data_IF_294836921396
#
_entry.id   IF_294836921396
#
_cell.length_a   1.000
_cell.length_b   1.000
_cell.length_c   1.000
_cell.angle_alpha   90.00
_cell.angle_beta   90.00
_cell.angle_gamma   90.00
#
_symmetry.space_group_name_H-M   'P 1'
#
loop_
_entity.id
_entity.type
_entity.pdbx_description
1 polymer ?
#
# COMPACT_ATOMS: atom_id res chain seq x y z
N UNK A 1 13.60 24.61 -2.62
CA UNK A 1 13.41 26.45 -2.84
C UNK A 1 14.69 26.92 -3.91
N UNK A 2 15.79 26.31 -3.25
CA UNK A 2 16.98 26.91 -4.27
C UNK A 2 16.41 26.90 -5.83
N UNK A 3 15.66 25.64 -6.27
CA UNK A 3 15.22 25.44 -7.59
C UNK A 3 13.60 26.56 -8.10
N UNK A 4 13.20 26.48 -7.10
CA UNK A 4 11.79 27.63 -6.50
C UNK A 4 12.17 28.92 -7.35
N UNK A 5 13.50 29.39 -6.01
CA UNK A 5 13.70 30.77 -6.01
C UNK A 5 14.91 30.86 -5.77
N UNK A 6 15.71 30.73 -6.77
CA UNK A 6 17.24 30.72 -6.82
C UNK A 6 17.78 31.83 -5.99
N UNK A 7 19.21 31.32 -5.09
CA UNK A 7 19.62 32.16 -4.14
C UNK A 7 18.75 32.72 -3.12
N UNK A 8 17.61 32.59 -2.71
CA UNK A 8 16.64 32.98 -1.75
C UNK A 8 17.10 32.32 -0.39
N UNK A 9 17.86 31.29 -0.10
CA UNK A 9 18.30 31.13 0.57
C UNK A 9 19.52 30.45 0.81
N UNK A 10 20.54 31.78 0.03
CA UNK A 10 22.19 31.64 -0.09
C UNK A 10 22.75 30.58 -0.92
N UNK A 11 23.85 30.13 -0.78
CA UNK A 11 24.88 28.69 -1.45
C UNK A 11 24.57 28.02 -0.45
N UNK A 12 24.29 26.75 -0.73
CA UNK A 12 24.50 25.34 -0.12
C UNK A 12 24.97 25.23 1.36
N UNK A 13 26.48 25.92 1.20
CA UNK A 13 27.04 25.70 2.24
C UNK A 13 26.80 27.20 3.43
N UNK A 14 26.38 28.16 3.25
CA UNK A 14 25.57 29.18 3.79
C UNK A 14 24.41 28.21 4.69
N UNK A 15 23.76 27.63 3.71
CA UNK A 15 22.70 27.60 4.17
C UNK A 15 22.26 26.03 5.24
N UNK A 16 23.51 25.00 4.78
CA UNK A 16 24.09 24.29 5.56
C UNK A 16 24.57 24.58 7.18
N UNK A 17 25.30 25.60 7.21
CA UNK A 17 25.84 26.54 8.33
C UNK A 17 24.43 26.89 9.34
N UNK A 18 23.80 28.10 8.14
CA UNK A 18 22.93 28.60 9.04
C UNK A 18 21.79 27.90 9.57
N UNK A 19 21.29 27.19 9.02
CA UNK A 19 20.01 26.06 9.00
C UNK A 19 20.06 25.36 9.90
N UNK A 20 20.76 24.22 8.47
CA UNK A 20 20.90 22.98 7.80
C UNK A 20 21.39 22.08 9.19
N UNK A 21 22.80 22.02 9.97
CA UNK A 21 23.85 21.40 10.64
C UNK A 21 22.99 21.98 12.30
N UNK A 22 22.10 23.11 12.29
CA UNK A 22 21.24 23.09 13.75
C UNK A 22 20.14 22.68 14.04
N UNK A 23 19.38 22.36 12.72
CA UNK A 23 17.79 22.02 13.18
C UNK A 23 18.35 20.43 12.93
N UNK A 24 19.35 19.66 12.37
CA UNK A 24 19.67 18.29 12.18
C UNK A 24 19.67 18.27 13.83
N UNK A 25 20.63 18.60 14.60
CA UNK A 25 20.95 18.90 16.46
C UNK A 25 20.03 19.19 16.99
N UNK A 26 18.95 19.32 16.50
CA UNK A 26 17.12 19.70 17.02
C UNK A 26 17.15 21.01 17.64
N UNK A 27 17.48 21.93 17.07
CA UNK A 27 17.16 23.59 17.37
C UNK A 27 16.39 23.89 16.54
N UNK A 28 15.02 24.00 17.69
CA UNK A 28 13.65 23.86 17.57
C UNK A 28 13.50 25.89 17.17
N UNK A 29 14.48 26.82 17.37
CA UNK A 29 14.18 28.06 16.95
C UNK A 29 14.72 28.30 15.41
N UNK A 30 15.52 27.75 14.56
CA UNK A 30 16.43 27.93 13.97
C UNK A 30 15.37 26.74 12.58
N UNK A 31 14.41 25.58 13.23
CA UNK A 31 13.37 25.14 12.62
C UNK A 31 12.59 25.78 11.77
N UNK A 32 11.93 26.93 13.11
CA UNK A 32 10.68 27.44 13.39
C UNK A 32 10.84 28.90 12.18
N UNK A 33 12.45 29.55 12.65
CA UNK A 33 13.13 30.76 11.40
C UNK A 33 13.03 30.47 10.12
N UNK A 34 13.66 28.98 9.65
CA UNK A 34 13.42 28.51 8.96
C UNK A 34 11.81 28.50 8.12
N UNK A 35 11.18 27.50 8.95
CA UNK A 35 9.67 27.42 8.42
C UNK A 35 8.93 29.04 7.79
N UNK A 36 9.19 30.06 8.54
CA UNK A 36 8.83 30.94 8.56
C UNK A 36 9.22 32.01 7.14
N UNK A 37 10.26 31.48 6.54
CA UNK A 37 11.19 32.11 5.69
C UNK A 37 10.82 31.53 4.27
N UNK A 38 10.58 30.27 4.43
CA UNK A 38 9.86 29.09 3.57
C UNK A 38 8.20 29.15 3.34
N UNK A 39 7.55 29.58 4.80
CA UNK A 39 5.85 29.19 4.37
C UNK A 39 5.47 30.23 2.87
N UNK A 40 5.67 31.43 2.63
CA UNK A 40 5.28 32.08 1.93
C UNK A 40 4.70 31.52 0.75
N UNK A 41 5.98 30.48 -0.09
CA UNK A 41 6.58 29.77 -0.83
C UNK A 41 5.18 28.50 -0.89
N UNK A 42 5.19 27.85 0.13
CA UNK A 42 5.21 26.54 0.90
C UNK A 42 3.26 26.70 0.63
N UNK A 43 2.69 25.88 -0.32
CA UNK A 43 0.88 25.87 0.02
C UNK A 43 0.80 24.28 0.24
N UNK A 44 0.63 24.24 1.92
CA UNK A 44 0.30 22.98 1.89
C UNK A 44 -0.93 22.92 2.75
N UNK A 45 -1.83 21.82 2.00
CA UNK A 45 -3.33 21.69 2.42
C UNK A 45 -3.27 20.46 2.78
N UNK A 46 -4.41 20.28 3.60
CA UNK A 46 -4.41 18.67 4.21
C UNK A 46 -6.09 18.54 3.96
N UNK A 47 -6.53 17.44 3.52
CA UNK A 47 -7.66 16.87 3.08
C UNK A 47 -8.76 17.06 4.26
N UNK A 48 -8.25 17.34 5.60
CA UNK A 48 -9.16 17.97 6.93
C UNK A 48 -9.55 18.89 7.22
N UNK A 49 -9.12 20.14 5.97
CA UNK A 49 -8.98 21.60 6.47
C UNK A 49 -10.81 21.75 5.86
N UNK A 50 -11.21 21.95 7.06
CA UNK A 50 -13.13 22.58 6.82
C UNK A 50 -13.17 23.02 6.10
N UNK A 51 -12.12 24.08 6.07
CA UNK A 51 -12.15 25.94 5.82
C UNK A 51 -12.48 25.82 3.60
N UNK A 52 -12.42 24.34 3.45
CA UNK A 52 -12.10 24.56 2.01
C UNK A 52 -12.84 23.15 1.89
N UNK A 53 -13.30 22.29 2.24
CA UNK A 53 -13.83 21.00 2.30
C UNK A 53 -14.70 20.73 2.90
N UNK A 54 -16.31 21.53 2.15
CA UNK A 54 -17.53 21.19 3.01
C UNK A 54 -18.35 20.31 2.50
N UNK A 55 -17.80 19.40 1.50
CA UNK A 55 -18.48 19.11 0.09
C UNK A 55 -17.96 17.30 0.17
N UNK A 56 -16.41 17.40 1.12
CA UNK A 56 -16.33 15.52 0.99
C UNK A 56 -16.93 15.30 2.20
N UNK A 57 -17.64 13.82 1.84
CA UNK A 57 -18.65 12.54 2.46
C UNK A 57 -17.27 12.40 3.77
N UNK A 58 -17.52 11.50 4.64
CA UNK A 58 -16.70 10.84 5.84
C UNK A 58 -16.04 9.67 4.76
N UNK A 59 -14.39 9.57 5.32
CA UNK A 59 -13.73 8.20 4.61
C UNK A 59 -13.49 7.61 6.32
N UNK A 60 -13.25 6.18 6.33
CA UNK A 60 -13.35 5.20 7.57
C UNK A 60 -11.98 4.08 6.95
N UNK A 61 -11.02 4.53 7.53
CA UNK A 61 -9.61 3.27 7.15
C UNK A 61 -10.11 2.18 8.19
N UNK A 62 -9.75 1.22 7.88
CA UNK A 62 -9.99 -0.26 8.66
C UNK A 62 -8.88 -1.20 8.38
N UNK A 63 -8.08 -1.24 8.65
CA UNK A 63 -7.76 -2.98 9.20
C UNK A 63 -7.91 -3.49 9.47
N UNK A 64 -7.94 -4.79 7.99
CA UNK A 64 -9.02 -5.81 8.00
C UNK A 64 -7.75 -7.26 8.15
N UNK A 65 -7.90 -7.91 9.45
CA UNK A 65 -7.27 -8.87 9.53
C UNK A 65 -8.14 -9.95 9.10
N UNK A 66 -7.12 -10.97 8.15
CA UNK A 66 -7.25 -12.35 7.43
C UNK A 66 -6.42 -13.55 8.23
N UNK A 67 -6.92 -14.50 8.30
CA UNK A 67 -5.88 -15.55 8.72
C UNK A 67 -5.33 -16.19 7.75
N UNK A 68 -3.81 -17.02 7.51
CA UNK A 68 -3.39 -18.46 6.35
C UNK A 68 -4.74 -19.33 6.32
N UNK A 69 -4.28 -19.78 5.43
CA UNK A 69 -4.76 -21.36 5.28
C UNK A 69 -3.45 -21.86 5.53
N UNK A 70 -4.38 -23.60 5.35
CA UNK A 70 -3.05 -24.41 5.96
C UNK A 70 -2.09 -24.11 4.98
N UNK A 71 -1.93 -24.53 3.75
CA UNK A 71 -1.52 -24.46 2.64
C UNK A 71 -0.11 -22.63 2.51
N UNK A 72 -0.69 -21.74 2.85
CA UNK A 72 -0.35 -20.33 3.44
C UNK A 72 0.72 -20.44 3.99
N UNK A 73 0.25 -21.34 5.48
CA UNK A 73 0.59 -21.51 6.41
C UNK A 73 2.19 -22.12 6.41
N UNK A 74 2.34 -23.30 5.80
CA UNK A 74 3.23 -24.30 5.51
C UNK A 74 4.08 -23.70 4.20
N UNK A 75 3.75 -23.45 2.95
CA UNK A 75 4.65 -22.49 2.37
C UNK A 75 5.21 -21.05 3.19
N UNK A 76 4.63 -20.64 3.98
CA UNK A 76 4.97 -19.23 5.15
C UNK A 76 6.32 -19.53 5.53
N UNK A 77 5.59 -20.72 6.38
CA UNK A 77 7.27 -21.35 7.25
C UNK A 77 8.21 -21.80 6.15
N UNK A 78 7.97 -22.77 5.87
CA UNK A 78 9.36 -22.79 4.70
C UNK A 78 10.00 -21.84 3.54
N UNK A 79 9.07 -21.03 3.56
CA UNK A 79 10.00 -19.51 3.02
C UNK A 79 10.53 -19.03 4.27
N UNK A 80 10.53 -19.01 5.22
CA UNK A 80 10.49 -18.25 6.62
C UNK A 80 12.23 -18.85 6.80
N UNK A 81 11.90 -20.17 7.33
CA UNK A 81 13.54 -21.00 7.15
C UNK A 81 14.42 -21.20 6.41
N UNK A 82 14.02 -20.83 5.06
CA UNK A 82 14.89 -21.05 3.69
C UNK A 82 15.55 -19.87 3.73
N UNK A 83 15.06 -18.47 4.02
CA UNK A 83 15.41 -17.17 3.96
C UNK A 83 16.61 -17.41 4.72
N UNK A 84 15.96 -16.89 6.26
CA UNK A 84 16.75 -16.60 7.42
C UNK A 84 17.80 -17.72 7.45
N UNK A 85 17.88 -18.94 7.01
CA UNK A 85 19.15 -19.72 6.90
C UNK A 85 20.74 -18.57 6.39
N UNK A 86 19.92 -18.79 4.77
CA UNK A 86 20.66 -17.86 3.62
C UNK A 86 21.17 -16.83 4.12
N UNK A 87 20.18 -15.72 5.25
CA UNK A 87 20.81 -13.78 5.40
C UNK A 87 21.79 -14.97 6.45
N UNK A 88 21.66 -15.46 7.47
CA UNK A 88 22.80 -15.73 8.45
C UNK A 88 24.27 -15.95 8.25
N UNK A 89 24.08 -16.44 6.94
CA UNK A 89 25.83 -16.68 6.29
C UNK A 89 25.91 -15.61 5.47
N UNK A 90 25.16 -14.56 5.03
CA UNK A 90 25.08 -13.57 4.24
C UNK A 90 25.53 -11.73 4.70
N UNK A 91 26.40 -11.76 4.05
CA UNK A 91 27.18 -10.21 4.57
C UNK A 91 26.82 -8.89 3.55
N UNK A 92 26.76 -7.56 3.85
CA UNK A 92 26.90 -6.97 2.96
C UNK A 92 25.41 -6.87 2.18
N UNK A 93 25.85 -6.02 1.10
CA UNK A 93 24.81 -6.53 0.15
C UNK A 93 24.23 -7.70 -0.54
N UNK A 94 24.95 -8.84 -0.36
CA UNK A 94 23.85 -10.06 -0.63
C UNK A 94 22.98 -10.35 0.44
N UNK A 95 23.48 -9.69 1.87
CA UNK A 95 22.49 -9.92 2.93
C UNK A 95 21.22 -9.08 2.54
N UNK A 96 21.69 -7.86 2.64
CA UNK A 96 20.51 -6.76 1.81
C UNK A 96 19.41 -7.29 0.73
N UNK A 97 20.02 -7.68 -0.59
CA UNK A 97 19.12 -8.21 -1.35
C UNK A 97 18.34 -9.73 -0.82
N UNK A 98 18.86 -10.62 0.19
CA UNK A 98 18.09 -11.75 0.64
C UNK A 98 17.28 -11.35 1.31
N UNK A 99 17.29 -10.09 2.13
CA UNK A 99 16.26 -9.67 2.86
C UNK A 99 14.99 -9.09 1.87
N UNK A 100 15.25 -8.34 1.04
CA UNK A 100 14.40 -8.35 0.28
C UNK A 100 13.96 -9.45 -0.58
N UNK A 101 14.23 -10.00 -0.92
CA UNK A 101 13.82 -11.61 -1.41
C UNK A 101 12.71 -12.13 -0.56
N UNK A 102 13.17 -12.20 0.73
CA UNK A 102 12.46 -12.82 1.94
C UNK A 102 11.17 -12.20 1.87
N UNK A 103 11.20 -10.75 2.23
CA UNK A 103 10.05 -9.98 2.08
C UNK A 103 8.82 -9.99 0.99
N UNK A 104 9.62 -10.19 -0.19
CA UNK A 104 8.94 -10.31 -1.44
C UNK A 104 7.85 -11.10 -1.35
N UNK A 105 8.74 -12.89 -1.22
CA UNK A 105 8.29 -13.91 -1.33
C UNK A 105 7.30 -13.84 0.10
N UNK A 106 7.36 -13.58 1.09
CA UNK A 106 6.66 -13.90 2.33
C UNK A 106 5.29 -13.19 1.92
N UNK A 107 5.54 -11.97 1.01
CA UNK A 107 4.09 -10.52 0.90
C UNK A 107 3.27 -11.55 -0.43
N UNK A 108 4.15 -12.58 -1.12
CA UNK A 108 3.40 -12.82 -2.41
C UNK A 108 2.57 -14.50 -1.84
N UNK A 109 2.78 -14.97 -0.43
CA UNK A 109 2.77 -16.47 -0.14
C UNK A 109 1.65 -15.53 0.86
N UNK A 110 1.30 -14.37 1.77
CA UNK A 110 0.11 -14.15 2.12
C UNK A 110 -1.23 -13.63 1.41
N UNK A 111 -1.03 -12.56 0.11
CA UNK A 111 -1.75 -12.75 -0.91
C UNK A 111 -2.32 -14.19 -1.51
N UNK A 112 -1.07 -14.96 -2.17
CA UNK A 112 -2.06 -15.73 -2.60
C UNK A 112 -0.78 -16.85 -2.55
N UNK A 113 -0.82 -18.55 -2.54
CA UNK A 113 -0.04 -19.54 -3.12
C UNK A 113 0.22 -19.43 -4.17
N UNK A 114 -0.81 -19.33 -5.38
CA UNK A 114 -0.49 -19.71 -6.86
C UNK A 114 0.18 -18.19 -6.88
N UNK A 115 0.00 -17.08 -6.44
CA UNK A 115 1.65 -15.88 -6.86
C UNK A 115 2.62 -15.71 -6.54
N UNK A 116 2.84 -16.71 -5.52
CA UNK A 116 4.45 -17.10 -5.13
C UNK A 116 4.75 -18.39 -5.87
N UNK A 117 4.23 -19.68 -6.18
CA UNK A 117 4.67 -20.78 -6.79
C UNK A 117 4.25 -20.44 -8.29
N UNK A 118 3.63 -19.34 -8.91
CA UNK A 118 3.50 -18.65 -10.15
C UNK A 118 3.21 -20.21 -11.23
N UNK A 119 2.56 -21.07 -10.82
CA UNK A 119 2.27 -22.21 -11.58
C UNK A 119 0.87 -22.02 -12.14
N UNK A 120 0.09 -20.63 -12.04
CA UNK A 120 -1.45 -20.53 -12.87
C UNK A 120 -2.51 -21.58 -11.99
N UNK A 121 -2.17 -21.88 -10.85
CA UNK A 121 -3.11 -22.64 -9.80
C UNK A 121 -4.28 -21.74 -9.87
N UNK A 122 -5.60 -22.18 -9.35
CA UNK A 122 -6.75 -21.78 -9.52
C UNK A 122 -6.23 -21.39 -8.09
N UNK A 123 -7.67 -20.21 -7.68
CA UNK A 123 -7.26 -19.20 -6.99
C UNK A 123 -8.69 -19.77 -5.41
N UNK A 124 -9.50 -20.14 -5.95
CA UNK A 124 -10.99 -20.31 -5.03
C UNK A 124 -10.13 -21.41 -3.53
N UNK A 125 -10.50 -20.64 -2.19
CA UNK A 125 -10.50 -21.73 -1.07
C UNK A 125 -9.12 -21.32 -0.57
N UNK A 126 -7.69 -21.16 -1.25
CA UNK A 126 -6.22 -21.16 -1.04
C UNK A 126 -5.86 -19.97 -0.10
N UNK A 127 -6.35 -19.21 -0.21
CA UNK A 127 -5.78 -17.75 0.42
C UNK A 127 -7.29 -16.85 1.26
N UNK A 128 -6.55 -16.58 2.94
CA UNK A 128 -7.86 -16.08 3.31
C UNK A 128 -7.76 -14.59 3.25
N UNK A 129 -6.94 -14.36 2.59
CA UNK A 129 -6.97 -12.11 2.21
C UNK A 129 -7.95 -12.46 1.15
N UNK A 130 -7.86 -13.79 -0.05
CA UNK A 130 -8.99 -13.44 -0.76
C UNK A 130 -10.61 -14.09 -0.23
N UNK A 131 -10.58 -14.88 0.31
CA UNK A 131 -11.77 -15.62 1.30
C UNK A 131 -11.98 -14.27 1.70
N UNK A 132 -11.69 -13.46 2.63
CA UNK A 132 -12.12 -12.15 2.90
C UNK A 132 -12.92 -11.16 2.70
N UNK A 133 -11.98 -10.99 0.97
CA UNK A 133 -11.82 -10.35 0.05
C UNK A 133 -13.37 -10.31 -0.67
N UNK A 134 -13.65 -11.52 -1.24
CA UNK A 134 -14.81 -12.16 -1.48
C UNK A 134 -16.41 -11.71 -0.71
N UNK A 135 -16.11 -12.10 0.96
CA UNK A 135 -17.39 -11.82 1.45
C UNK A 135 -17.53 -9.97 1.85
N UNK A 136 -16.46 -9.40 1.49
CA UNK A 136 -16.66 -7.97 1.62
C UNK A 136 -17.23 -7.81 0.56
N UNK A 137 -17.15 -7.79 -0.60
CA UNK A 137 -17.18 -7.33 -2.07
C UNK A 137 -18.66 -8.13 -2.26
N UNK A 138 -18.90 -9.47 -1.95
CA UNK A 138 -20.32 -9.91 -1.58
C UNK A 138 -21.16 -8.67 -1.39
N UNK A 139 -20.99 -8.41 -0.18
CA UNK A 139 -22.17 -7.07 1.09
C UNK A 139 -21.79 -5.95 0.48
N UNK A 140 -20.89 -5.33 -0.16
CA UNK A 140 -20.76 -4.16 -1.14
C UNK A 140 -21.48 -4.08 -1.96
N UNK A 141 -21.71 -5.27 -3.00
CA UNK A 141 -22.10 -5.28 -4.26
C UNK A 141 -23.41 -5.80 -4.01
N UNK A 142 -24.13 -6.25 -3.31
CA UNK A 142 -25.74 -6.36 -2.52
C UNK A 142 -26.13 -5.27 -2.19
N UNK A 143 -25.21 -4.21 -1.70
CA UNK A 143 -25.92 -2.71 -1.61
C UNK A 143 -25.66 -1.97 -2.65
N UNK A 144 -25.61 -2.04 -3.57
CA UNK A 144 -24.98 -1.44 -5.21
C UNK A 144 -23.88 -0.64 -5.29
N UNK A 145 -22.84 -1.39 -4.20
CA UNK A 145 -22.10 -0.21 -4.33
C UNK A 145 -20.45 -0.51 -5.43
N UNK A 146 -19.28 0.20 -5.73
CA UNK A 146 -18.10 0.21 -6.63
C UNK A 146 -17.02 -0.34 -5.42
N UNK A 147 -16.01 -0.62 -6.33
CA UNK A 147 -14.98 -1.35 -5.18
C UNK A 147 -14.00 -1.23 -6.09
N UNK A 148 -12.47 -0.32 -5.69
CA UNK A 148 -11.69 -0.42 -6.18
C UNK A 148 -11.17 -1.63 -5.29
N UNK A 149 -9.81 -2.19 -5.86
CA UNK A 149 -9.13 -3.24 -5.28
C UNK A 149 -7.83 -3.31 -5.95
N UNK A 150 -7.11 -2.75 -4.91
CA UNK A 150 -4.89 -2.22 -5.22
C UNK A 150 -4.11 -3.19 -4.67
N UNK A 151 -3.39 -3.85 -5.60
CA UNK A 151 -2.09 -4.60 -5.56
C UNK A 151 -1.10 -3.66 -6.03
N UNK A 152 0.05 -4.04 -5.24
CA UNK A 152 2.02 -3.61 -5.73
C UNK A 152 1.91 -4.72 -7.18
N UNK A 153 1.35 -5.82 -6.95
CA UNK A 153 1.92 -6.91 -7.96
C UNK A 153 0.98 -7.03 -9.37
N UNK A 154 1.51 -6.42 -10.15
CA UNK A 154 0.73 -6.87 -11.20
C UNK A 154 0.32 -8.38 -11.46
N UNK A 155 1.30 -8.49 -11.27
CA UNK A 155 1.08 -10.56 -11.50
C UNK A 155 0.21 -10.95 -10.72
N UNK A 156 -0.40 -10.27 -9.77
CA UNK A 156 -1.55 -11.18 -8.92
C UNK A 156 -3.26 -10.20 -9.78
N UNK A 157 -2.74 -9.18 -10.32
CA UNK A 157 -3.59 -8.32 -10.83
C UNK A 157 -4.70 -9.22 -11.65
N UNK A 158 -3.99 -9.72 -13.00
CA UNK A 158 -4.92 -10.57 -14.01
C UNK A 158 -5.34 -12.29 -13.19
N UNK A 159 -5.08 -12.62 -12.47
CA UNK A 159 -5.70 -13.61 -11.74
C UNK A 159 -6.32 -13.25 -11.13
N UNK A 160 -6.45 -12.47 -10.26
CA UNK A 160 -7.23 -11.62 -9.30
C UNK A 160 -9.03 -11.13 -9.78
N UNK A 161 -8.71 -10.43 -11.10
CA UNK A 161 -9.75 -9.97 -11.99
C UNK A 161 -10.17 -11.45 -12.69
N UNK A 162 -9.79 -12.39 -12.98
CA UNK A 162 -10.76 -13.56 -13.57
C UNK A 162 -10.89 -14.08 -12.71
N UNK A 163 -10.82 -14.18 -11.29
CA UNK A 163 -11.42 -14.90 -10.82
C UNK A 163 -12.65 -14.56 -10.09
N UNK A 164 -12.26 -12.88 -9.80
CA UNK A 164 -13.72 -12.26 -9.36
C UNK A 164 -15.10 -12.38 -10.29
N UNK A 165 -14.16 -11.84 -11.33
CA UNK A 165 -15.27 -12.50 -12.40
C UNK A 165 -16.39 -13.85 -12.46
N UNK A 166 -15.80 -14.71 -12.14
CA UNK A 166 -15.76 -16.00 -12.57
C UNK A 166 -16.66 -16.45 -11.09
N UNK A 167 -16.38 -15.21 -9.77
CA UNK A 167 -17.21 -15.36 -8.53
C UNK A 167 -18.55 -15.07 -8.69
N UNK A 168 -18.38 -13.41 -9.34
CA UNK A 168 -19.85 -12.47 -9.11
C UNK A 168 -20.73 -12.33 -10.62
N UNK A 169 -20.16 -13.32 -11.43
CA UNK A 169 -20.73 -13.09 -12.67
C UNK A 169 -21.00 -11.95 -13.16
N UNK A 170 -20.03 -11.11 -12.79
CA UNK A 170 -20.10 -9.50 -13.30
C UNK A 170 -18.13 -9.33 -13.88
N UNK A 171 -18.50 -8.21 -14.86
CA UNK A 171 -17.27 -7.88 -15.38
C UNK A 171 -16.47 -7.34 -14.29
N UNK A 172 -14.99 -7.33 -14.30
CA UNK A 172 -13.77 -7.22 -13.61
C UNK A 172 -12.98 -6.30 -14.33
N UNK A 173 -12.71 -4.87 -14.37
CA UNK A 173 -11.99 -4.01 -14.94
C UNK A 173 -10.33 -4.00 -14.20
N UNK A 174 -9.28 -4.36 -15.02
CA UNK A 174 -7.67 -4.39 -14.30
C UNK A 174 -7.43 -3.28 -15.16
N UNK A 175 -7.10 -2.41 -14.28
CA UNK A 175 -5.56 -1.36 -15.20
C UNK A 175 -4.22 -1.38 -14.74
N UNK A 176 -3.28 -1.68 -15.79
CA UNK A 176 -1.93 -2.08 -14.87
C UNK A 176 -0.85 -1.16 -15.93
N UNK A 177 0.35 -0.70 -15.83
CA UNK A 177 1.25 0.45 -16.64
C UNK A 177 1.18 -0.03 -18.20
N UNK A 178 1.14 -1.26 -18.84
CA UNK A 178 1.12 -1.61 -20.10
C UNK A 178 -0.43 -0.91 -20.78
N UNK A 179 -1.57 -0.76 -19.81
CA UNK A 179 -2.60 -0.59 -20.51
C UNK A 179 -2.84 1.01 -21.51
N UNK A 180 -2.51 0.46 -22.95
CA UNK A 180 -2.47 2.29 -23.23
C UNK A 180 -3.44 3.11 -23.20
N UNK A 181 -3.33 4.46 -23.43
CA UNK A 181 -3.93 5.60 -22.77
C UNK A 181 -5.31 5.46 -23.47
N UNK A 182 -5.83 5.14 -24.69
CA UNK A 182 -6.83 5.29 -24.85
C UNK A 182 -7.41 4.22 -24.31
N UNK A 183 -7.03 2.65 -24.19
CA UNK A 183 -7.68 1.58 -22.99
C UNK A 183 -8.54 2.39 -21.69
N UNK A 184 -7.23 2.93 -21.66
CA UNK A 184 -7.35 3.29 -19.92
C UNK A 184 -8.58 4.31 -19.75
N UNK A 185 -8.49 5.27 -20.78
CA UNK A 185 -9.59 6.45 -20.77
C UNK A 185 -11.37 5.40 -20.61
N UNK A 186 -11.08 5.00 -21.47
CA UNK A 186 -12.10 4.26 -22.26
C UNK A 186 -12.52 3.55 -20.59
N UNK A 187 -12.10 2.51 -19.54
CA UNK A 187 -12.02 1.40 -18.34
C UNK A 187 -12.16 2.56 -17.39
N UNK A 188 -11.53 3.61 -16.89
CA UNK A 188 -12.52 4.99 -16.55
C UNK A 188 -13.51 5.52 -16.73
N UNK A 189 -13.87 5.77 -17.80
CA UNK A 189 -15.51 6.16 -18.36
C UNK A 189 -16.38 5.07 -17.80
N UNK A 190 -16.20 4.05 -18.51
CA UNK A 190 -16.98 2.94 -17.96
C UNK A 190 -17.35 2.48 -16.43
N UNK A 191 -16.38 2.54 -15.45
CA UNK A 191 -16.29 2.42 -14.58
C UNK A 191 -17.24 3.40 -13.66
N UNK A 192 -16.82 5.04 -14.52
CA UNK A 192 -17.38 5.81 -13.70
C UNK A 192 -18.96 5.57 -14.06
N UNK A 193 -19.31 6.17 -15.17
CA UNK A 193 -20.23 6.27 -15.62
C UNK A 193 -21.39 5.64 -16.69
N UNK A 194 -20.49 4.47 -16.79
CA UNK A 194 -21.75 3.45 -17.82
C UNK A 194 -22.85 2.90 -16.86
N UNK A 195 -23.50 3.05 -17.52
CA UNK A 195 -25.02 2.31 -17.13
C UNK A 195 -25.00 1.58 -16.40
N UNK A 196 -25.36 0.65 -15.12
CA UNK A 196 -24.88 -0.97 -14.67
C UNK A 196 -23.59 -1.19 -15.16
N UNK A 197 -22.20 -0.16 -15.49
CA UNK A 197 -21.06 -0.75 -15.69
C UNK A 197 -20.45 -1.53 -14.76
N UNK A 198 -18.79 -2.16 -14.65
CA UNK A 198 -18.43 -2.92 -14.00
C UNK A 198 -18.47 -2.57 -12.68
N UNK A 199 -18.64 -3.07 -11.44
CA UNK A 199 -18.39 -2.90 -10.24
C UNK A 199 -16.96 -2.72 -9.62
N UNK A 200 -16.73 -3.86 -10.07
CA UNK A 200 -15.05 -3.76 -9.65
C UNK A 200 -13.86 -3.07 -10.62
N UNK A 201 -13.11 -3.01 -9.80
CA UNK A 201 -11.89 -2.37 -10.77
C UNK A 201 -10.49 -2.36 -9.86
N UNK A 202 -10.16 -3.26 -10.81
CA UNK A 202 -8.43 -3.98 -10.10
C UNK A 202 -7.39 -3.13 -10.59
N UNK A 203 -6.66 -2.58 -9.55
CA UNK A 203 -5.60 -1.80 -9.93
C UNK A 203 -4.23 -1.87 -9.91
N UNK A 204 -3.42 -1.95 -10.44
CA UNK A 204 -1.50 -2.25 -9.95
C UNK A 204 -1.08 -0.65 -9.54
N UNK A 205 -0.46 -0.79 -8.93
CA UNK A 205 -0.05 0.59 -7.97
C UNK A 205 0.62 1.42 -8.79
N UNK A 206 1.54 0.55 -9.62
CA UNK A 206 2.71 1.20 -10.22
C UNK A 206 2.01 1.60 -11.64
N UNK A 207 0.91 1.76 -11.87
CA UNK A 207 0.10 2.61 -12.97
C UNK A 207 -0.14 3.90 -12.75
N UNK A 208 0.82 4.09 -11.56
CA UNK A 208 0.09 5.39 -10.64
C UNK A 208 0.29 7.10 -11.05
N UNK A 209 0.55 7.28 -12.21
CA UNK A 209 1.49 8.10 -13.10
C UNK A 209 0.43 9.18 -13.32
N UNK A 210 -0.30 8.88 -13.63
CA UNK A 210 -2.11 9.46 -13.77
C UNK A 210 -3.47 9.59 -12.67
N UNK A 211 -3.28 10.82 -12.55
CA UNK A 211 -4.03 11.31 -11.47
C UNK A 211 -5.67 10.80 -11.44
N UNK A 212 -5.66 9.94 -11.65
CA UNK A 212 -7.34 9.02 -12.01
C UNK A 212 -8.24 9.53 -11.16
N UNK A 213 -9.36 9.86 -11.81
CA UNK A 213 -10.06 10.10 -10.75
C UNK A 213 -11.30 9.11 -10.80
N UNK A 214 -11.51 8.56 -9.67
CA UNK A 214 -12.50 7.03 -9.43
C UNK A 214 -13.50 7.11 -8.28
N UNK A 215 -14.31 8.73 -8.42
CA UNK A 215 -15.01 8.89 -7.43
C UNK A 215 -16.74 7.85 -7.27
N UNK A 216 -16.83 7.13 -8.18
CA UNK A 216 -18.19 6.20 -7.97
C UNK A 216 -17.79 4.86 -7.38
N UNK A 217 -16.35 4.65 -7.02
CA UNK A 217 -15.82 3.81 -6.02
C UNK A 217 -15.86 4.05 -4.22
N UNK A 218 -16.72 3.79 -4.07
CA UNK A 218 -17.00 3.85 -2.30
C UNK A 218 -16.29 2.94 -1.19
N UNK A 219 -16.16 1.99 -1.78
CA UNK A 219 -15.01 1.00 -1.18
C UNK A 219 -13.83 0.60 -1.51
N UNK A 220 -12.63 0.76 -1.03
CA UNK A 220 -11.40 0.72 -1.40
C UNK A 220 -10.27 -0.12 -0.54
N UNK A 221 -10.04 -1.67 -1.66
CA UNK A 221 -9.26 -2.57 -0.67
C UNK A 221 -7.77 -2.24 -1.10
N UNK A 222 -6.74 -2.48 -0.06
CA UNK A 222 -5.74 -2.39 -0.48
C UNK A 222 -5.39 -4.08 -0.29
N UNK A 223 -5.37 -5.00 -1.05
CA UNK A 223 -4.91 -6.29 -1.13
C UNK A 223 -3.75 -6.33 -0.33
N UNK A 224 -2.61 -6.11 -0.74
CA UNK A 224 -1.32 -6.26 -0.04
C UNK A 224 -1.05 -4.96 0.46
N UNK A 225 0.06 -4.87 1.34
CA UNK A 225 0.45 -3.68 2.54
C UNK A 225 1.51 -2.91 1.67
N UNK A 226 1.22 -1.61 1.39
CA UNK A 226 2.57 -0.57 1.25
C UNK A 226 3.04 -0.23 2.44
N UNK A 227 4.06 -0.40 2.73
CA UNK A 227 4.44 0.21 4.35
C UNK A 227 4.42 2.01 3.83
N UNK A 228 4.98 2.62 2.83
CA UNK A 228 4.75 3.80 2.41
C UNK A 228 3.77 4.60 2.31
N UNK A 229 3.03 5.25 3.54
CA UNK A 229 1.85 6.31 3.66
C UNK A 229 1.67 6.49 2.80
N UNK A 230 2.76 6.96 1.91
CA UNK A 230 2.24 7.75 0.82
C UNK A 230 1.93 7.30 -0.56
N UNK A 231 2.18 6.31 -0.59
CA UNK A 231 1.48 5.39 -1.88
C UNK A 231 0.43 4.97 -1.86
N UNK A 232 0.30 4.10 -0.63
CA UNK A 232 -1.32 3.78 -0.12
C UNK A 232 -2.29 5.13 -0.46
N UNK A 233 -1.81 6.69 0.53
CA UNK A 233 -2.78 7.36 0.37
C UNK A 233 -2.85 8.18 -1.05
N UNK A 234 -2.04 7.94 -1.88
CA UNK A 234 -2.27 8.47 -3.42
C UNK A 234 -3.07 7.32 -4.56
N UNK A 235 -3.24 6.17 -3.86
CA UNK A 235 -4.08 4.98 -4.28
C UNK A 235 -5.41 5.34 -3.55
N UNK A 236 -6.00 5.30 -2.47
CA UNK A 236 -6.75 6.01 -1.82
C UNK A 236 -7.47 7.52 -2.17
N UNK A 237 -6.79 7.89 -2.36
CA UNK A 237 -7.32 9.45 -2.77
C UNK A 237 -7.35 9.58 -4.54
N UNK A 238 -7.66 8.46 -5.39
CA UNK A 238 -8.00 8.29 -6.54
C UNK A 238 -9.73 8.24 -6.33
N UNK A 239 -10.02 7.06 -5.16
CA UNK A 239 -11.66 7.59 -4.81
C UNK A 239 -12.28 8.86 -3.74
N UNK A 240 -11.09 8.96 -2.94
CA UNK A 240 -11.54 10.37 -2.34
C UNK A 240 -10.96 11.44 -2.63
N UNK A 241 -12.07 11.96 -3.48
CA UNK A 241 -11.65 13.43 -4.72
C UNK A 241 -13.00 14.01 -4.59
N UNK A 242 -12.33 15.64 -4.97
CA UNK A 242 -13.66 16.19 -5.34
C UNK A 242 -14.32 15.38 -6.03
N UNK A 243 -16.00 15.52 -6.14
CA UNK A 243 -16.98 14.87 -6.80
C UNK A 243 -17.22 13.42 -5.87
N UNK A 244 -16.52 13.31 -5.37
CA UNK A 244 -16.57 11.76 -4.16
C UNK A 244 -18.50 12.53 -3.55
N UNK A 245 -19.19 11.44 -3.36
CA UNK A 245 -20.80 12.05 -3.23
C UNK A 245 -21.21 11.39 -1.69
N UNK A 246 -20.22 10.01 -2.13
CA UNK A 246 -20.75 8.87 -1.24
C UNK A 246 -19.35 8.63 0.19
N UNK A 247 -19.87 7.79 1.29
CA UNK A 247 -18.61 7.94 2.47
C UNK A 247 -17.91 6.84 1.63
N UNK A 248 -16.66 7.01 2.19
CA UNK A 248 -15.48 5.92 1.52
C UNK A 248 -14.75 4.98 2.35
N UNK A 249 -14.97 3.58 2.60
CA UNK A 249 -14.93 2.99 3.56
C UNK A 249 -13.22 1.80 2.81
N UNK A 250 -12.17 2.37 3.73
CA UNK A 250 -10.90 2.00 3.42
C UNK A 250 -10.37 0.83 4.17
N UNK A 251 -9.97 -0.41 3.06
CA UNK A 251 -9.91 -1.52 3.71
C UNK A 251 -8.01 -2.00 3.84
N UNK A 252 -7.74 -2.36 4.76
CA UNK A 252 -6.62 -3.00 4.46
C UNK A 252 -5.99 -4.27 5.14
N UNK A 253 -5.84 -4.59 4.39
CA UNK A 253 -5.81 -6.24 4.09
C UNK A 253 -4.43 -6.74 4.82
N UNK A 254 -4.71 -7.28 6.15
CA UNK A 254 -3.50 -8.15 6.88
C UNK A 254 -3.54 -8.96 7.39
N UNK A 255 -2.29 -10.05 6.98
CA UNK A 255 -2.09 -11.55 7.64
C UNK A 255 -1.75 -11.79 8.87
N UNK A 256 -2.87 -11.98 10.19
CA UNK A 256 -2.55 -11.87 11.12
C UNK A 256 -1.27 -13.05 11.41
N UNK A 257 -0.81 -12.84 12.83
CA UNK A 257 0.38 -13.34 12.67
C UNK A 257 1.30 -13.76 11.91
N UNK A 258 1.56 -12.70 10.59
CA UNK A 258 2.99 -12.90 9.99
C UNK A 258 3.59 -11.44 10.22
N UNK A 259 4.33 -11.23 9.08
CA UNK A 259 5.32 -10.53 8.84
C UNK A 259 4.46 -8.80 8.98
N UNK A 260 3.50 -9.23 8.21
CA UNK A 260 2.37 -7.49 7.88
C UNK A 260 1.78 -7.57 8.69
N UNK A 261 1.50 -8.16 9.65
CA UNK A 261 0.77 -7.83 10.81
C UNK A 261 1.84 -7.23 12.02
N UNK A 262 3.12 -7.65 11.97
CA UNK A 262 4.17 -6.72 12.74
C UNK A 262 4.48 -5.78 12.17
N UNK A 263 4.52 -5.95 10.93
CA UNK A 263 5.39 -4.17 10.47
C UNK A 263 4.21 -3.69 10.82
N UNK A 264 2.47 -3.42 10.72
CA UNK A 264 2.16 -2.63 10.56
C UNK A 264 1.42 -1.86 12.17
N UNK A 265 2.00 -3.31 13.38
CA UNK A 265 2.30 -2.70 14.36
C UNK A 265 3.41 -2.27 15.19
N UNK A 266 4.72 -2.38 14.31
CA UNK A 266 5.54 -1.48 14.37
C UNK A 266 5.61 -0.20 13.72
N UNK A 267 4.67 0.46 12.88
CA UNK A 267 4.38 1.56 12.15
C UNK A 267 3.49 2.55 13.23
N UNK A 268 2.62 1.70 13.35
CA UNK A 268 1.38 2.17 14.63
C UNK A 268 2.49 2.95 15.65
N UNK A 269 3.36 1.69 16.14
CA UNK A 269 4.08 2.07 17.63
C UNK A 269 5.43 3.36 17.41
N UNK A 270 5.79 3.26 16.36
CA UNK A 270 7.42 4.29 16.44
C UNK A 270 7.02 5.22 14.75
N UNK A 271 6.83 6.37 15.63
CA UNK A 271 6.72 7.71 14.79
C UNK A 271 8.13 7.67 13.97
N UNK A 272 9.14 7.51 14.35
CA UNK A 272 10.48 7.92 13.81
C UNK A 272 11.04 6.63 12.55
N UNK A 273 10.11 5.37 13.56
CA UNK A 273 10.22 4.12 12.06
C UNK A 273 9.05 4.82 11.29
N UNK A 274 8.06 5.36 11.14
CA UNK A 274 7.34 5.80 10.03
C UNK A 274 7.54 6.85 9.16
N UNK A 275 8.68 8.03 10.10
CA UNK A 275 9.11 8.82 9.47
C UNK A 275 10.09 8.00 8.26
N UNK A 276 10.99 7.42 8.84
CA UNK A 276 12.06 6.64 8.19
C UNK A 276 11.66 5.87 6.70
N UNK A 277 10.45 5.35 6.76
CA UNK A 277 10.23 4.75 5.71
C UNK A 277 9.51 5.81 4.38
N UNK A 278 9.21 7.02 4.96
CA UNK A 278 8.82 8.10 4.21
C UNK A 278 9.85 9.05 3.08
N UNK A 279 9.99 8.07 2.17
CA UNK A 279 11.62 8.04 1.25
C UNK A 279 12.08 7.09 0.77
N UNK A 280 12.56 5.74 1.98
CA UNK A 280 13.52 5.07 1.92
C UNK A 280 12.49 3.37 1.63
N UNK A 281 10.93 3.68 1.66
CA UNK A 281 9.94 2.46 1.26
C UNK A 281 10.51 1.61 2.39
N UNK A 282 10.95 0.58 1.82
CA UNK A 282 11.35 -0.97 2.88
C UNK A 282 12.58 -1.49 3.03
N UNK A 283 13.75 -0.37 2.92
CA UNK A 283 15.33 -0.20 3.00
C UNK A 283 15.38 -0.79 4.33
N UNK A 284 14.87 0.40 4.96
CA UNK A 284 15.26 0.34 6.80
C UNK A 284 15.19 -1.24 7.07
N UNK A 285 14.54 -2.45 6.55
CA UNK A 285 14.45 -3.91 7.06
C UNK A 285 15.89 -4.61 6.87
N UNK A 286 17.02 -3.55 5.95
CA UNK A 286 17.88 -4.06 5.37
C UNK A 286 19.15 -4.07 6.77
N UNK A 287 18.44 -3.00 7.29
CA UNK A 287 19.10 -2.70 8.88
C UNK A 287 19.15 -3.43 10.10
N UNK A 288 17.82 -4.40 10.05
CA UNK A 288 18.12 -5.68 11.19
C UNK A 288 18.52 -6.41 10.98
N UNK A 289 18.57 -6.99 12.53
CA UNK A 289 19.84 -7.84 12.73
C UNK A 289 19.22 -9.38 12.42
N UNK A 290 19.92 -10.33 12.47
CA UNK A 290 19.25 -11.62 11.83
C UNK A 290 18.07 -12.10 12.96
N UNK A 291 18.35 -11.83 14.28
CA UNK A 291 17.23 -11.50 15.30
C UNK A 291 16.26 -11.34 15.39
N UNK A 292 16.47 -9.84 15.12
CA UNK A 292 15.00 -8.79 14.87
C UNK A 292 14.39 -9.21 13.71
N UNK A 293 15.25 -9.87 12.66
CA UNK A 293 14.60 -10.39 11.25
C UNK A 293 13.74 -11.76 11.64
N UNK A 294 14.08 -12.44 12.18
CA UNK A 294 13.76 -13.67 12.65
C UNK A 294 12.25 -13.75 13.57
N UNK A 295 12.48 -12.76 14.51
CA UNK A 295 10.88 -11.97 15.26
C UNK A 295 10.23 -11.36 14.55
N UNK A 296 10.68 -11.19 13.13
CA UNK A 296 9.65 -10.11 12.08
C UNK A 296 9.35 -11.10 11.24
N UNK A 297 9.61 -11.90 11.28
CA UNK A 297 9.18 -13.22 9.70
C UNK A 297 8.76 -14.77 10.47
N UNK A 298 8.57 -15.25 11.81
CA UNK A 298 8.78 -16.34 12.10
C UNK A 298 7.30 -16.01 12.33
N UNK A 299 6.15 -16.92 12.01
CA UNK A 299 4.25 -16.67 11.95
C UNK A 299 4.23 -16.97 13.50
N UNK A 300 3.37 -16.58 13.99
CA UNK A 300 3.06 -16.86 15.57
C UNK A 300 1.49 -18.04 15.41
N UNK A 301 1.33 -18.76 16.46
CA UNK A 301 0.07 -19.71 16.13
C UNK A 301 -1.30 -19.34 15.78
N UNK A 302 -1.48 -18.13 16.04
CA UNK A 302 -2.37 -17.37 16.03
C UNK A 302 -2.96 -16.83 14.23
N UNK A 303 -2.04 -17.05 13.67
CA UNK A 303 -1.68 -16.95 12.02
C UNK A 303 -2.93 -17.88 10.98
N UNK A 304 -3.11 -19.10 12.02
CA UNK A 304 -3.30 -19.85 11.13
C UNK A 304 -4.95 -19.98 11.71
N UNK A 305 -6.72 -20.15 11.09
CA UNK A 305 -7.76 -20.20 12.00
C UNK A 305 -7.61 -21.88 11.57
N UNK A 306 -8.47 -22.39 13.09
CA UNK A 306 -8.85 -23.92 13.45
C UNK A 306 -9.92 -24.74 11.66
#
# INVERSE_FOLDING_TARGET
MDFLNPGYLGSKDSFQERYGRAVERGDTNKAADLRRIVQPFLLRRVKTDKSIISDLPDKFEHTVYCNLTREQATLYQAVTRNMLEQISEAVGLQRARLILIALMKLKQVCNHPAHYLGDGSRLANRSGKLARLEAMLEEALSAGDKALIFSQYTEMGRPLQHHLQQVFKREVLFLHGQVQQKKRDEMVWRFQEEPKGPPIFVLSLKAGGTGLNLTAANHVFHFDRWWNPAVENQATDRAYRIGQRRDVQVHKLVCLGTLEERIDQMLTKKRALAESIVGNGEGWLTELSTNQLRDLFTMSDEAVSD
#
